data_IF_009422248738
#
_entry.id   IF_009422248738
#
_cell.length_a   1.000
_cell.length_b   1.000
_cell.length_c   1.000
_cell.angle_alpha   90.00
_cell.angle_beta   90.00
_cell.angle_gamma   90.00
#
_symmetry.space_group_name_H-M   'P 1'
#
loop_
_entity.id
_entity.type
_entity.pdbx_description
1 polymer ?
#
# COMPACT_ATOMS: atom_id res chain seq x y z
N UNK A 1 -10.23 7.32 9.90
CA UNK A 1 -11.32 7.94 9.11
C UNK A 1 -11.57 7.23 8.14
N UNK A 2 -10.28 8.45 7.12
CA UNK A 2 -10.51 8.45 5.61
C UNK A 2 -10.06 7.03 4.91
N UNK A 3 -9.22 6.57 5.45
CA UNK A 3 -9.13 4.62 4.98
C UNK A 3 -9.92 3.83 5.31
N UNK A 4 -10.61 3.95 6.68
CA UNK A 4 -11.61 2.98 7.01
C UNK A 4 -12.67 3.64 7.46
N UNK A 5 -13.93 3.95 6.20
CA UNK A 5 -15.20 4.31 6.70
C UNK A 5 -16.28 3.46 6.72
N UNK A 6 -16.88 4.10 8.10
CA UNK A 6 -17.77 3.31 8.86
C UNK A 6 -19.04 3.14 7.68
N UNK A 7 -19.50 3.61 6.73
CA UNK A 7 -20.56 3.97 6.17
C UNK A 7 -20.51 2.75 4.77
N UNK A 8 -18.91 2.52 4.76
CA UNK A 8 -18.82 1.65 3.51
C UNK A 8 -19.19 0.83 4.23
N UNK A 9 -18.44 -0.14 5.81
CA UNK A 9 -18.20 -1.15 6.48
C UNK A 9 -19.40 -1.71 6.25
N UNK A 10 -20.35 -0.89 6.89
CA UNK A 10 -21.70 -1.33 7.22
C UNK A 10 -22.94 -1.09 5.76
N UNK A 11 -22.52 -0.26 4.97
CA UNK A 11 -23.41 -0.85 3.64
C UNK A 11 -22.95 -1.59 2.84
N UNK A 12 -21.43 -2.33 2.99
CA UNK A 12 -20.89 -3.82 2.25
C UNK A 12 -22.08 -4.55 2.35
N UNK A 13 -22.66 -5.10 0.99
CA UNK A 13 -23.62 -6.07 1.31
C UNK A 13 -23.15 -7.53 1.72
N UNK A 14 -21.83 -7.90 1.44
CA UNK A 14 -21.22 -8.95 1.49
C UNK A 14 -20.73 -9.23 3.31
N UNK A 15 -21.76 -9.86 4.34
CA UNK A 15 -21.34 -9.72 5.56
C UNK A 15 -20.75 -11.41 5.36
N UNK A 16 -20.55 -12.35 4.42
CA UNK A 16 -20.03 -13.57 4.88
C UNK A 16 -18.67 -13.55 4.17
N UNK A 17 -18.43 -12.61 3.65
CA UNK A 17 -17.34 -11.89 2.96
C UNK A 17 -15.85 -12.53 3.91
N UNK A 18 -14.71 -13.32 3.54
CA UNK A 18 -13.57 -13.04 4.91
C UNK A 18 -13.37 -11.94 4.74
N UNK A 19 -12.65 -11.52 6.00
CA UNK A 19 -12.20 -10.23 6.32
C UNK A 19 -10.71 -10.07 6.93
N UNK A 20 -9.61 -10.08 6.27
CA UNK A 20 -7.93 -9.81 6.66
C UNK A 20 -8.08 -7.89 7.39
N UNK A 21 -7.32 -7.94 8.61
CA UNK A 21 -7.53 -6.57 8.91
C UNK A 21 -6.34 -6.77 10.07
N UNK A 22 -5.46 -5.77 10.22
CA UNK A 22 -4.48 -5.41 11.34
C UNK A 22 -5.15 -5.70 12.88
N UNK A 23 -4.76 -6.10 13.59
CA UNK A 23 -4.82 -6.42 15.14
C UNK A 23 -5.56 -5.32 15.63
N UNK A 24 -6.84 -5.25 16.55
CA UNK A 24 -7.48 -4.35 17.22
C UNK A 24 -8.71 -3.60 16.23
N UNK A 25 -8.32 -3.88 15.07
CA UNK A 25 -9.80 -3.48 13.92
C UNK A 25 -10.88 -4.22 13.64
N UNK A 26 -10.90 -5.68 14.70
CA UNK A 26 -12.48 -6.40 14.62
C UNK A 26 -13.41 -5.51 15.47
N UNK A 27 -13.16 -4.92 16.10
CA UNK A 27 -14.46 -3.95 16.87
C UNK A 27 -15.53 -3.28 15.70
N UNK A 28 -14.50 -2.80 14.81
CA UNK A 28 -15.81 -2.20 13.70
C UNK A 28 -16.00 -3.24 12.65
N UNK A 29 -16.01 -4.58 12.36
CA UNK A 29 -16.11 -5.45 11.66
C UNK A 29 -17.81 -6.65 11.86
N UNK A 30 -18.30 -6.22 13.14
CA UNK A 30 -18.54 -6.81 14.20
C UNK A 30 -20.18 -7.47 13.31
N UNK A 31 -20.59 -7.04 12.22
CA UNK A 31 -21.52 -7.51 11.18
C UNK A 31 -21.02 -8.60 10.54
N UNK A 32 -19.69 -8.97 10.67
CA UNK A 32 -19.28 -9.46 9.16
C UNK A 32 -19.17 -10.91 9.77
N UNK A 33 -19.40 -12.17 9.62
CA UNK A 33 -19.06 -13.34 9.98
C UNK A 33 -17.71 -13.97 10.37
N UNK A 34 -16.64 -13.42 9.21
CA UNK A 34 -15.55 -13.95 9.03
C UNK A 34 -14.54 -12.79 9.46
N UNK A 35 -13.75 -12.74 10.44
CA UNK A 35 -13.18 -11.66 10.65
C UNK A 35 -11.81 -12.44 11.50
N UNK A 36 -10.75 -11.90 10.81
CA UNK A 36 -9.22 -12.51 10.89
C UNK A 36 -8.40 -11.09 11.25
N UNK A 37 -7.99 -10.47 12.68
CA UNK A 37 -7.43 -9.92 12.76
C UNK A 37 -5.59 -11.22 13.05
N UNK A 38 -4.67 -9.91 12.15
CA UNK A 38 -3.39 -10.42 11.98
C UNK A 38 -2.53 -9.55 12.65
N UNK A 39 -1.57 -10.33 13.07
CA UNK A 39 -0.05 -9.29 13.57
C UNK A 39 1.00 -9.50 12.44
N UNK A 40 2.14 -8.50 12.42
CA UNK A 40 2.92 -8.51 11.88
C UNK A 40 3.56 -9.93 11.28
N UNK A 41 3.83 -10.67 10.18
CA UNK A 41 3.71 -12.06 9.93
C UNK A 41 3.26 -13.20 9.68
N UNK A 42 1.89 -12.69 10.34
CA UNK A 42 1.07 -13.64 10.25
C UNK A 42 0.58 -14.08 8.96
N UNK A 43 0.39 -15.42 8.94
CA UNK A 43 -0.11 -15.78 7.20
C UNK A 43 -1.24 -17.12 7.23
N UNK A 44 -2.29 -16.22 6.41
CA UNK A 44 -3.38 -17.09 6.18
C UNK A 44 -3.74 -17.28 4.56
N UNK A 45 -3.94 -18.45 4.31
CA UNK A 45 -4.13 -19.47 3.25
C UNK A 45 -5.85 -19.72 3.28
N UNK A 46 -5.95 -19.06 1.89
CA UNK A 46 -7.70 -19.02 1.06
C UNK A 46 -7.80 -19.47 0.21
N UNK A 47 -8.04 -21.28 -0.14
CA UNK A 47 -8.12 -22.23 -0.92
C UNK A 47 -5.90 -21.50 -1.50
N UNK A 48 -5.82 -21.42 -2.87
CA UNK A 48 -4.33 -21.47 -3.65
C UNK A 48 -3.72 -20.18 -3.50
N UNK A 49 -4.29 -18.83 -2.37
CA UNK A 49 -3.66 -17.58 -2.29
C UNK A 49 -3.51 -18.08 -0.93
N UNK A 50 -1.77 -17.22 -0.81
CA UNK A 50 -1.22 -17.26 0.83
C UNK A 50 -1.33 -15.64 0.70
N UNK A 51 -1.56 -15.22 1.90
CA UNK A 51 -1.63 -13.65 2.30
C UNK A 51 -0.57 -13.62 3.79
N UNK A 52 0.17 -13.01 3.42
CA UNK A 52 1.58 -12.55 4.95
C UNK A 52 1.16 -11.19 5.06
N UNK A 53 0.52 -10.94 6.41
CA UNK A 53 0.60 -9.65 6.62
C UNK A 53 2.03 -8.95 6.86
N UNK A 54 2.11 -7.50 6.79
CA UNK A 54 3.71 -7.48 6.89
C UNK A 54 4.04 -5.87 7.34
N UNK A 55 5.01 -5.33 8.00
CA UNK A 55 4.85 -4.00 8.58
C UNK A 55 4.97 -3.36 7.41
N UNK A 56 4.47 -1.71 7.85
CA UNK A 56 4.83 -0.79 7.06
C UNK A 56 5.08 0.32 7.36
N UNK A 57 5.88 1.65 7.14
CA UNK A 57 6.24 2.84 7.39
C UNK A 57 5.26 3.69 7.72
N UNK A 58 4.35 3.41 9.22
CA UNK A 58 3.40 4.64 8.90
C UNK A 58 2.43 4.42 10.56
N UNK A 59 1.40 4.41 10.77
CA UNK A 59 0.98 4.94 12.11
C UNK A 59 -0.73 5.12 12.06
N UNK A 60 -1.23 4.34 13.24
CA UNK A 60 -2.68 4.40 13.54
C UNK A 60 -3.47 5.62 14.59
N UNK A 61 -4.54 5.81 13.67
CA UNK A 61 -5.36 6.69 15.12
C UNK A 61 -6.86 6.90 14.22
N UNK A 62 -7.59 6.81 15.08
CA UNK A 62 -9.16 7.12 14.43
C UNK A 62 -9.35 8.14 15.72
N UNK A 63 -8.99 8.33 16.97
CA UNK A 63 -9.54 9.62 17.82
C UNK A 63 -8.28 10.10 18.71
N UNK A 64 -8.72 11.38 19.36
CA UNK A 64 -7.58 11.99 19.96
C UNK A 64 -6.88 10.62 21.33
N UNK A 65 -7.42 9.77 21.59
CA UNK A 65 -7.25 8.95 22.61
C UNK A 65 -6.24 7.41 22.11
N UNK A 66 -5.97 7.34 21.18
CA UNK A 66 -5.96 6.17 20.28
C UNK A 66 -5.06 5.52 19.54
N UNK A 67 -4.19 7.18 19.55
CA UNK A 67 -2.69 6.97 18.51
C UNK A 67 -2.14 5.56 19.22
N UNK A 68 -1.63 4.77 17.78
CA UNK A 68 -0.94 3.87 17.63
C UNK A 68 -1.31 2.49 18.41
N UNK A 69 -2.95 2.50 18.79
CA UNK A 69 -3.15 1.06 19.65
C UNK A 69 -3.88 0.29 18.93
N UNK A 70 -4.40 0.37 17.60
CA UNK A 70 -4.79 -0.92 16.75
C UNK A 70 -2.93 -0.79 16.30
N UNK A 71 -2.83 -1.51 15.18
CA UNK A 71 -1.65 -2.47 14.02
C UNK A 71 -2.26 -1.45 12.84
N UNK A 72 -0.88 -1.24 11.89
CA UNK A 72 -0.72 -0.96 10.71
C UNK A 72 -0.03 -1.90 9.81
N UNK A 73 -0.12 -2.19 8.39
CA UNK A 73 1.02 -2.88 8.02
C UNK A 73 0.52 -3.01 6.20
N UNK A 74 1.06 -3.77 5.95
CA UNK A 74 1.00 -4.34 4.20
C UNK A 74 0.38 -5.49 3.82
N UNK A 75 -0.23 -6.31 2.44
CA UNK A 75 -0.20 -7.39 1.98
C UNK A 75 0.41 -8.33 1.51
N UNK A 76 1.04 -8.92 1.63
CA UNK A 76 1.73 -9.74 0.79
C UNK A 76 1.06 -11.23 0.18
N UNK A 77 0.45 -11.00 -1.15
CA UNK A 77 -0.44 -11.77 -1.27
C UNK A 77 0.44 -13.16 -2.33
N UNK A 78 0.79 -14.26 -2.12
CA UNK A 78 1.11 -15.15 -2.89
C UNK A 78 0.30 -15.96 -3.78
N UNK A 79 0.17 -15.80 -5.34
CA UNK A 79 -0.56 -16.74 -5.52
C UNK A 79 0.03 -17.49 -7.14
N UNK A 80 -0.18 -18.64 -7.64
CA UNK A 80 0.05 -19.11 -8.79
C UNK A 80 1.73 -18.81 -8.62
N UNK A 81 2.63 -19.19 -8.03
CA UNK A 81 4.32 -18.83 -8.09
C UNK A 81 4.57 -16.92 -8.93
N UNK A 82 2.99 -16.69 -8.15
CA UNK A 82 3.44 -14.88 -8.67
C UNK A 82 3.09 -14.46 -6.68
N UNK A 83 3.98 -13.32 -6.67
CA UNK A 83 3.63 -12.81 -5.47
C UNK A 83 3.58 -10.93 -5.80
N UNK A 84 2.70 -10.50 -4.90
CA UNK A 84 2.25 -8.66 -4.97
C UNK A 84 1.98 -8.56 -3.70
N UNK A 85 2.62 -7.46 -3.38
CA UNK A 85 2.62 -6.42 -2.43
C UNK A 85 1.67 -5.19 -2.58
N UNK A 86 0.50 -5.47 -1.89
CA UNK A 86 -0.33 -4.40 -1.48
C UNK A 86 0.49 -3.57 -0.58
N UNK A 87 1.33 -2.14 -0.32
CA UNK A 87 1.81 -1.75 0.36
C UNK A 87 1.10 -1.34 1.31
N UNK A 88 -0.41 -0.17 0.90
CA UNK A 88 -1.41 0.45 1.69
C UNK A 88 -0.24 2.07 1.78
N UNK A 89 -1.21 2.79 2.98
CA UNK A 89 -0.25 3.91 3.07
C UNK A 89 1.29 3.58 3.86
N UNK A 90 2.57 4.13 3.06
CA UNK A 90 3.57 3.85 3.94
C UNK A 90 4.96 5.02 3.85
N UNK A 91 5.09 5.21 4.61
CA UNK A 91 6.90 5.78 3.94
C UNK A 91 7.86 5.16 3.41
N UNK A 92 8.89 5.71 3.17
CA UNK A 92 10.21 5.06 3.06
C UNK A 92 11.10 4.54 4.48
N UNK A 93 11.16 3.11 4.33
CA UNK A 93 12.17 3.17 5.74
C UNK A 93 12.65 1.50 5.60
N UNK A 94 13.99 1.07 6.16
CA UNK A 94 14.64 -0.32 6.02
C UNK A 94 14.22 -1.43 6.43
N UNK A 95 12.96 -1.31 6.69
CA UNK A 95 11.78 -2.90 6.36
C UNK A 95 11.71 -3.26 5.20
N UNK A 96 11.80 -2.57 4.08
CA UNK A 96 11.29 -2.93 2.46
C UNK A 96 12.57 -3.60 2.27
N UNK A 97 13.71 -3.57 2.47
CA UNK A 97 15.10 -4.48 2.19
C UNK A 97 14.95 -5.57 2.98
N UNK A 98 14.09 -5.22 4.05
CA UNK A 98 14.32 -6.57 5.14
C UNK A 98 13.08 -7.32 4.75
N UNK A 99 11.93 -6.82 3.99
CA UNK A 99 10.91 -7.55 3.55
C UNK A 99 11.95 -8.35 1.72
N UNK A 100 12.63 -7.55 1.32
CA UNK A 100 13.27 -8.10 0.05
C UNK A 100 13.93 -8.85 -0.01
N UNK A 101 14.85 -9.00 1.20
CA UNK A 101 15.07 -10.28 1.66
C UNK A 101 14.64 -11.55 1.91
N UNK A 102 13.51 -11.11 2.59
CA UNK A 102 13.16 -12.23 3.32
C UNK A 102 11.85 -12.84 1.89
N UNK A 103 11.13 -12.50 1.48
CA UNK A 103 10.39 -12.54 0.86
C UNK A 103 10.44 -12.19 -0.52
N UNK A 104 11.60 -11.23 -1.15
CA UNK A 104 11.66 -11.45 -2.27
C UNK A 104 12.06 -12.14 -3.59
N UNK A 105 12.15 -12.03 -5.08
CA UNK A 105 11.55 -11.17 -5.62
C UNK A 105 10.24 -10.76 -5.45
N UNK A 106 9.61 -9.98 -5.80
CA UNK A 106 7.93 -9.52 -6.23
C UNK A 106 7.73 -9.42 -7.22
N UNK A 107 6.41 -9.82 -7.78
CA UNK A 107 6.32 -9.60 -8.90
C UNK A 107 5.88 -8.19 -9.33
N UNK A 108 4.71 -7.86 -8.71
CA UNK A 108 4.23 -6.29 -8.50
C UNK A 108 3.85 -5.95 -7.30
N UNK A 109 4.59 -4.58 -7.19
CA UNK A 109 4.27 -3.90 -5.72
C UNK A 109 3.17 -2.57 -6.18
N UNK A 110 1.84 -2.75 -5.32
CA UNK A 110 1.11 -1.70 -5.18
C UNK A 110 1.05 -0.74 -4.15
N UNK A 111 2.01 0.48 -4.44
CA UNK A 111 2.56 1.71 -3.67
C UNK A 111 2.15 3.32 -3.73
N UNK A 112 2.17 3.74 -2.87
CA UNK A 112 1.35 5.12 -2.64
C UNK A 112 2.37 5.82 -3.30
N UNK A 113 1.94 6.77 -3.82
CA UNK A 113 2.90 7.53 -4.61
C UNK A 113 2.39 9.43 -4.63
N UNK A 114 1.88 9.80 -3.62
CA UNK A 114 0.77 10.75 -3.28
C UNK A 114 0.82 10.99 -1.86
N UNK A 115 0.39 12.48 -1.45
CA UNK A 115 0.08 12.92 0.19
C UNK A 115 1.57 12.93 0.53
N UNK A 116 2.71 13.59 -0.36
CA UNK A 116 4.36 14.25 0.88
C UNK A 116 4.48 14.59 1.00
N UNK A 117 3.70 16.23 0.44
CA UNK A 117 4.13 17.75 0.74
C UNK A 117 3.52 18.43 2.23
N UNK A 118 3.48 18.16 2.63
CA UNK A 118 2.78 18.96 3.70
C UNK A 118 3.98 20.72 4.45
N UNK A 119 4.65 20.58 3.89
CA UNK A 119 5.42 21.85 3.74
C UNK A 119 4.11 23.10 4.22
N UNK A 120 4.14 23.62 5.02
CA UNK A 120 5.12 24.02 6.59
C UNK A 120 5.09 23.16 7.25
N UNK A 121 3.71 22.50 7.56
CA UNK A 121 3.84 21.88 8.74
C UNK A 121 4.58 20.24 8.47
N UNK A 122 5.65 20.13 7.67
CA UNK A 122 6.52 19.20 7.80
C UNK A 122 7.91 20.08 6.94
N UNK A 123 8.85 19.90 7.46
CA UNK A 123 10.18 20.36 7.15
C UNK A 123 11.10 20.89 5.87
N UNK A 124 10.40 19.66 5.26
CA UNK A 124 10.62 19.40 3.80
C UNK A 124 9.01 19.35 2.89
N UNK A 125 9.55 19.90 1.61
CA UNK A 125 8.06 20.27 0.60
C UNK A 125 8.09 18.89 0.10
N UNK A 126 9.26 17.57 -0.07
CA UNK A 126 8.97 16.78 -0.88
C UNK A 126 8.93 15.52 0.06
N UNK A 127 8.66 15.73 1.25
CA UNK A 127 9.28 14.77 1.93
C UNK A 127 7.75 14.23 3.13
N UNK A 128 7.53 13.29 3.49
CA UNK A 128 6.67 12.65 4.73
C UNK A 128 7.51 11.44 5.12
N UNK A 129 6.92 11.74 6.18
CA UNK A 129 7.67 10.41 7.41
C UNK A 129 6.62 9.31 6.75
N UNK A 130 5.44 9.12 6.51
CA UNK A 130 4.53 8.22 6.69
C UNK A 130 3.80 7.72 5.14
N UNK A 131 4.29 8.67 4.15
CA UNK A 131 3.76 8.46 2.62
C UNK A 131 5.24 8.82 1.93
N UNK A 132 5.22 7.98 0.93
CA UNK A 132 6.16 8.27 -0.12
C UNK A 132 5.99 8.90 -1.39
N UNK A 133 7.07 9.78 -1.48
CA UNK A 133 7.52 11.12 -2.97
C UNK A 133 7.29 9.24 -4.02
N UNK A 134 7.44 9.76 -4.87
CA UNK A 134 7.62 9.04 -6.31
C UNK A 134 8.83 8.57 -6.37
N UNK A 135 9.73 8.97 -6.25
CA UNK A 135 11.49 8.49 -5.85
C UNK A 135 10.97 7.72 -5.07
N UNK A 136 10.90 7.53 -3.40
CA UNK A 136 11.17 7.00 -2.26
C UNK A 136 10.25 5.75 -2.90
N UNK A 137 8.99 5.88 -3.61
CA UNK A 137 8.13 4.79 -4.04
C UNK A 137 9.12 3.86 -4.76
N UNK A 138 9.66 3.91 -5.77
CA UNK A 138 10.66 3.05 -6.70
C UNK A 138 11.45 2.45 -6.17
N UNK A 139 12.32 3.66 -4.80
CA UNK A 139 13.15 3.12 -4.19
C UNK A 139 12.95 1.67 -3.52
N UNK A 140 11.51 1.87 -2.81
CA UNK A 140 10.90 0.24 -1.65
C UNK A 140 10.73 -0.56 -2.67
N UNK A 141 10.21 -0.61 -4.23
CA UNK A 141 10.19 -1.48 -5.35
C UNK A 141 12.05 -1.79 -5.95
N UNK A 142 12.49 -1.26 -5.65
CA UNK A 142 14.09 -1.76 -5.77
C UNK A 142 14.57 -2.78 -4.25
N UNK A 143 13.91 -1.89 -2.91
CA UNK A 143 14.54 -2.79 -1.95
C UNK A 143 13.66 -4.20 -1.95
N UNK A 144 12.25 -4.17 -2.22
CA UNK A 144 11.96 -5.43 -2.34
C UNK A 144 12.20 -6.31 -3.32
N UNK A 145 13.34 -5.71 -4.10
CA UNK A 145 13.31 -6.73 -5.71
C UNK A 145 11.89 -6.71 -6.93
N UNK A 146 11.81 -6.20 -6.39
CA UNK A 146 10.17 -5.70 -7.19
C UNK A 146 10.67 -5.92 -8.54
N UNK A 147 9.59 -6.48 -9.91
CA UNK A 147 10.03 -6.83 -11.08
C UNK A 147 9.32 -5.71 -11.68
N UNK A 148 8.08 -4.80 -11.17
CA UNK A 148 7.08 -3.98 -11.30
C UNK A 148 6.58 -3.02 -10.55
N UNK A 149 6.30 -2.20 -10.47
CA UNK A 149 5.75 -0.86 -9.43
C UNK A 149 4.84 0.00 -9.96
N UNK A 150 3.62 -0.43 -9.33
CA UNK A 150 2.22 0.81 -9.58
C UNK A 150 2.24 1.86 -8.66
N UNK A 151 1.81 2.35 -9.61
CA UNK A 151 2.12 3.80 -7.87
C UNK A 151 0.31 4.06 -8.00
N UNK A 152 0.05 4.29 -6.68
CA UNK A 152 -1.52 4.30 -5.97
C UNK A 152 -1.87 5.65 -5.13
N UNK A 153 -2.27 5.44 -4.67
CA UNK A 153 -2.66 7.23 -3.71
C UNK A 153 -2.76 8.38 -4.00
N UNK A 154 -2.83 8.83 -5.51
CA UNK A 154 -2.54 9.72 -6.15
C UNK A 154 -3.26 10.24 -7.09
N UNK A 155 -3.72 11.74 -7.64
CA UNK A 155 -4.71 11.92 -8.39
C UNK A 155 -6.06 12.70 -8.57
N UNK A 156 -6.83 11.65 -7.27
CA UNK A 156 -8.21 11.46 -7.19
C UNK A 156 -8.83 12.87 -5.86
N UNK A 157 -7.79 13.48 -4.84
CA UNK A 157 -8.42 13.79 -3.67
C UNK A 157 -7.23 14.84 -3.36
N UNK A 158 -6.98 15.75 -3.24
CA UNK A 158 -5.99 16.76 -2.67
C UNK A 158 -6.20 16.45 -1.17
N UNK A 159 -4.76 15.93 -1.08
CA UNK A 159 -4.46 15.28 0.62
C UNK A 159 -3.73 16.61 0.83
N UNK A 160 -2.30 16.83 -0.06
CA UNK A 160 -1.49 17.86 0.82
C UNK A 160 -0.85 18.67 -0.32
N UNK A 161 0.16 19.35 -0.90
CA UNK A 161 0.27 20.62 -1.27
C UNK A 161 0.92 19.99 -2.56
N UNK A 162 1.31 19.10 -2.85
CA UNK A 162 1.86 18.66 -4.22
C UNK A 162 0.53 19.00 -5.10
N UNK A 163 1.29 19.33 -6.43
CA UNK A 163 0.36 19.16 -7.52
C UNK A 163 -0.33 18.09 -8.06
N UNK A 164 -2.05 17.99 -8.16
CA UNK A 164 -2.20 16.82 -7.77
C UNK A 164 -1.99 15.94 -8.90
N UNK A 165 -1.67 15.96 -10.18
CA UNK A 165 -1.11 15.46 -11.18
C UNK A 165 0.21 15.17 -11.30
N UNK A 166 1.24 15.72 -10.40
CA UNK A 166 2.73 15.14 -10.46
C UNK A 166 2.88 14.20 -10.29
N UNK A 167 2.43 13.53 -9.40
CA UNK A 167 3.01 12.37 -8.94
C UNK A 167 3.33 11.30 -9.96
N UNK A 168 2.10 10.87 -10.84
CA UNK A 168 2.23 9.89 -11.47
C UNK A 168 3.02 10.52 -12.79
N UNK A 169 3.26 11.86 -13.12
CA UNK A 169 4.57 12.06 -13.89
C UNK A 169 5.83 11.96 -13.82
N UNK A 170 6.23 12.59 -12.22
CA UNK A 170 7.52 12.22 -11.61
C UNK A 170 7.22 10.70 -11.36
N UNK A 171 6.58 9.72 -11.00
CA UNK A 171 7.12 8.54 -11.31
C UNK A 171 7.57 7.58 -12.16
N UNK A 172 6.78 8.09 -13.09
CA UNK A 172 7.46 7.88 -15.06
C UNK A 172 8.42 8.47 -15.00
N UNK A 173 9.00 9.67 -14.74
CA UNK A 173 10.08 10.13 -15.32
C UNK A 173 11.72 9.78 -14.82
N UNK A 174 11.24 9.25 -13.42
CA UNK A 174 11.96 8.91 -12.25
C UNK A 174 12.81 7.51 -12.36
N UNK A 175 11.62 6.65 -13.06
CA UNK A 175 11.94 4.77 -13.25
C UNK A 175 13.54 4.78 -13.52
N UNK A 176 14.04 5.03 -15.06
CA UNK A 176 15.18 4.60 -14.81
C UNK A 176 16.26 5.18 -13.95
N UNK A 177 16.42 5.78 -13.13
CA UNK A 177 17.16 6.36 -12.02
C UNK A 177 16.93 5.44 -11.03
N UNK A 178 15.72 4.24 -10.67
CA UNK A 178 16.04 3.59 -10.11
C UNK A 178 16.13 1.84 -10.49
N UNK A 179 16.00 1.73 -12.17
CA UNK A 179 16.46 0.67 -12.46
C UNK A 179 15.39 0.28 -13.32
N UNK A 180 14.52 0.80 -13.27
CA UNK A 180 13.20 0.45 -13.93
C UNK A 180 12.67 0.83 -15.22
N UNK A 181 12.68 -0.09 -15.43
CA UNK A 181 11.81 0.79 -17.22
C UNK A 181 10.48 1.19 -17.40
N UNK A 182 10.34 2.15 -17.91
CA UNK A 182 9.43 3.45 -17.76
C UNK A 182 7.96 2.40 -17.71
N UNK A 183 7.71 1.27 -18.34
CA UNK A 183 6.55 0.58 -18.45
C UNK A 183 6.47 -0.55 -17.42
N UNK A 184 7.81 -0.63 -16.93
CA UNK A 184 7.54 -1.45 -15.21
C UNK A 184 7.12 -0.36 -14.23
N UNK A 185 7.47 0.70 -14.48
CA UNK A 185 7.32 1.81 -13.42
C UNK A 185 5.47 2.00 -13.79
N UNK A 186 4.74 1.50 -13.47
CA UNK A 186 3.04 1.75 -13.83
C UNK A 186 1.96 3.00 -13.13
N UNK A 187 1.69 3.46 -13.80
CA UNK A 187 0.51 4.51 -13.53
C UNK A 187 -0.75 4.00 -14.18
N UNK A 188 -1.63 3.97 -13.40
CA UNK A 188 -3.27 3.69 -14.17
C UNK A 188 -4.01 5.45 -14.48
N UNK A 189 -4.46 5.24 -15.58
CA UNK A 189 -5.64 6.49 -15.52
C UNK A 189 -6.44 5.91 -14.50
N UNK A 190 -7.48 6.69 -13.87
CA UNK A 190 -8.71 6.93 -12.59
C UNK A 190 -9.48 6.10 -13.49
N UNK A 191 -9.99 5.25 -13.00
CA UNK A 191 -10.75 4.17 -13.27
C UNK A 191 -10.42 3.10 -14.47
N UNK A 192 -9.41 3.19 -14.66
CA UNK A 192 -8.50 2.13 -15.53
C UNK A 192 -8.90 0.56 -14.98
N UNK A 193 -9.07 -0.28 -15.86
CA UNK A 193 -9.40 -1.84 -15.37
C UNK A 193 -8.20 -2.22 -16.19
N UNK A 194 -7.37 -3.39 -15.72
CA UNK A 194 -6.41 -3.96 -16.59
C UNK A 194 -6.29 -5.36 -15.98
N UNK A 195 -6.38 -6.25 -16.66
CA UNK A 195 -5.74 -7.92 -15.99
C UNK A 195 -4.52 -7.69 -15.90
N UNK A 196 -4.80 -8.64 -14.93
CA UNK A 196 -3.31 -8.90 -14.48
C UNK A 196 -1.97 -9.58 -15.48
N UNK A 197 -2.46 -10.30 -15.95
CA UNK A 197 -1.62 -11.23 -16.97
C UNK A 197 -1.26 -9.96 -17.84
N UNK A 198 -1.74 -9.21 -18.27
CA UNK A 198 -1.17 -7.78 -19.18
C UNK A 198 -0.30 -7.37 -18.32
N UNK A 199 -0.70 -7.04 -16.76
CA UNK A 199 -0.11 -6.20 -16.39
C UNK A 199 1.57 -6.77 -15.49
N UNK A 200 1.86 -8.03 -16.16
CA UNK A 200 2.74 -8.33 -15.77
C UNK A 200 3.80 -9.16 -16.99
N UNK A 201 3.35 -8.67 -18.28
CA UNK A 201 4.01 -9.27 -19.73
C UNK A 201 5.35 -8.10 -18.99
#
# INVERSE_FOLDING_TARGET
YDHQDMSTIRGFPYKDAKVLLPLKLGKYFQRYKDVNEMDWYDEIKINDIKITFVPAVHWSKRSLWDTNKTLWGSFLIEYKNKKFLFACDTGYGNIYKELGNKYGPIDLTFINIGAYNFYPMAPKKDKSIYHTNPEEALNIGKDLKSKKVLGMHWGTVVLSLEPIMEPGKRFKNSSNQYGYHPDDAIVFKIGQLEKIENVLK
#
